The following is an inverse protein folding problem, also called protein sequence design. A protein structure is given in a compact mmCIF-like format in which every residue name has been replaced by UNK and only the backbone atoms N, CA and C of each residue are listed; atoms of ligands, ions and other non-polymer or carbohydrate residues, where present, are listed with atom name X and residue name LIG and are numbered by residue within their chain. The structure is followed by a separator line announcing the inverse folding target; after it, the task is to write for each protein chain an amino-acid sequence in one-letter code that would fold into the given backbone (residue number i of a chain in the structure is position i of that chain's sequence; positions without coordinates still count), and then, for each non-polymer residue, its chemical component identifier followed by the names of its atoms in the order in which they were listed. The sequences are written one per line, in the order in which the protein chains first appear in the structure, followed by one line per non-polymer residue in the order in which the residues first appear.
data_IF_652150093428
#
_entry.id   IF_652150093428
#
_cell.length_a   1.000
_cell.length_b   1.000
_cell.length_c   1.000
_cell.angle_alpha   90.00
_cell.angle_beta   90.00
_cell.angle_gamma   90.00
#
_symmetry.space_group_name_H-M   'P 1'
#
loop_
_entity.id
_entity.type
_entity.pdbx_description
1 polymer ?
#
# COMPACT_ATOMS: atom_id res chain seq x y z
N UNK A 1 -2.62 -24.11 -0.73
CA UNK A 1 -3.28 -25.11 -2.12
C UNK A 1 -4.77 -24.20 -2.61
N UNK A 2 -4.76 -22.68 -2.23
CA UNK A 2 -5.65 -22.13 -3.50
C UNK A 2 -4.67 -21.46 -4.56
N UNK A 3 -4.09 -21.40 -4.26
CA UNK A 3 -3.48 -20.42 -5.85
C UNK A 3 -2.88 -21.25 -6.80
N UNK A 4 -2.69 -22.42 -6.66
CA UNK A 4 -2.73 -23.71 -7.40
C UNK A 4 -3.99 -23.89 -8.52
N UNK A 5 -4.89 -23.63 -7.99
CA UNK A 5 -6.47 -23.58 -8.46
C UNK A 5 -6.78 -22.61 -8.98
N UNK A 6 -6.44 -21.43 -8.88
CA UNK A 6 -6.71 -20.02 -9.55
C UNK A 6 -5.95 -19.70 -10.72
N UNK A 7 -4.53 -20.10 -10.39
CA UNK A 7 -3.68 -19.70 -11.30
C UNK A 7 -3.08 -21.20 -12.48
N UNK A 8 -4.09 -20.73 -12.96
CA UNK A 8 -4.18 -22.31 -14.30
C UNK A 8 -3.27 -22.14 -15.71
N UNK A 9 -2.34 -21.04 -16.00
CA UNK A 9 -2.47 -21.03 -17.07
C UNK A 9 -0.34 -20.85 -16.77
N UNK A 10 0.10 -21.29 -15.28
CA UNK A 10 1.28 -20.85 -14.73
C UNK A 10 2.26 -21.95 -15.70
N UNK A 11 3.07 -21.46 -16.19
CA UNK A 11 4.50 -22.23 -16.65
C UNK A 11 5.54 -22.49 -15.45
N UNK A 12 6.52 -23.43 -15.56
CA UNK A 12 7.67 -23.59 -14.73
C UNK A 12 8.24 -22.67 -15.20
N UNK A 13 9.55 -21.68 -14.52
CA UNK A 13 10.37 -20.75 -14.62
C UNK A 13 9.24 -19.50 -14.88
N UNK A 14 8.16 -19.15 -14.43
CA UNK A 14 7.84 -17.91 -15.05
C UNK A 14 8.33 -16.93 -13.68
N UNK A 15 8.38 -15.73 -14.24
CA UNK A 15 9.20 -14.77 -12.80
C UNK A 15 7.83 -13.90 -12.27
N UNK A 16 7.90 -14.49 -10.71
CA UNK A 16 6.73 -13.18 -10.10
C UNK A 16 7.58 -12.41 -9.26
N UNK A 17 6.97 -11.00 -9.55
CA UNK A 17 7.78 -9.55 -8.86
C UNK A 17 7.14 -9.66 -7.94
N UNK A 18 7.93 -9.86 -6.69
CA UNK A 18 7.54 -9.40 -5.58
C UNK A 18 8.06 -8.28 -4.66
N UNK A 19 7.63 -7.96 -3.73
CA UNK A 19 8.42 -6.60 -2.74
C UNK A 19 7.70 -6.97 -1.38
N UNK A 20 8.64 -5.90 -0.05
CA UNK A 20 8.10 -5.64 1.28
C UNK A 20 8.55 -7.27 1.51
N UNK A 21 8.58 -6.97 2.59
CA UNK A 21 9.58 -8.53 3.67
C UNK A 21 8.57 -9.66 3.47
N UNK A 22 7.90 -9.78 2.68
CA UNK A 22 7.46 -10.79 2.82
C UNK A 22 8.42 -11.94 1.67
N UNK A 23 8.62 -10.84 0.66
CA UNK A 23 9.66 -11.26 -0.30
C UNK A 23 11.04 -11.90 -0.42
N UNK A 24 11.56 -11.63 1.17
CA UNK A 24 12.56 -12.19 1.92
C UNK A 24 12.14 -13.27 2.19
N UNK A 25 11.58 -13.56 3.33
CA UNK A 25 10.83 -14.08 4.53
C UNK A 25 10.30 -15.83 3.71
N UNK A 26 9.81 -15.25 2.35
CA UNK A 26 9.25 -16.38 1.81
C UNK A 26 10.05 -17.01 0.06
N UNK A 27 10.62 -16.44 0.20
CA UNK A 27 10.89 -16.56 -0.87
C UNK A 27 11.10 -18.01 -1.39
N UNK A 28 11.95 -18.67 -0.97
CA UNK A 28 12.75 -20.51 -1.12
C UNK A 28 10.73 -21.33 -1.03
N UNK A 29 10.46 -20.29 0.01
CA UNK A 29 8.96 -21.51 -0.41
C UNK A 29 7.89 -21.18 -1.32
N UNK A 30 7.81 -19.88 -1.81
CA UNK A 30 7.40 -19.66 -3.12
C UNK A 30 7.76 -20.16 -3.97
N UNK A 31 9.05 -20.26 -4.13
CA UNK A 31 9.77 -20.76 -5.75
C UNK A 31 9.46 -22.65 -5.59
N UNK A 32 10.08 -23.15 -4.45
CA UNK A 32 9.72 -24.33 -4.54
C UNK A 32 8.63 -25.13 -4.62
N UNK A 33 7.46 -24.54 -4.04
CA UNK A 33 5.74 -24.65 -4.21
C UNK A 33 5.43 -24.49 -5.42
N UNK A 34 5.17 -22.96 -5.86
CA UNK A 34 4.79 -22.72 -7.42
C UNK A 34 5.89 -23.15 -8.56
N UNK A 35 7.24 -23.36 -8.36
CA UNK A 35 7.79 -23.99 -9.57
C UNK A 35 8.07 -22.60 -10.39
N UNK A 36 8.32 -21.71 -9.76
CA UNK A 36 8.48 -20.20 -10.36
C UNK A 36 9.79 -19.41 -10.01
N UNK A 37 10.43 -18.24 -10.98
CA UNK A 37 11.51 -17.50 -10.21
C UNK A 37 10.43 -16.63 -9.15
N UNK A 38 11.32 -15.65 -8.90
CA UNK A 38 10.92 -14.74 -7.68
C UNK A 38 11.91 -13.67 -8.10
N UNK A 39 11.63 -12.41 -8.77
CA UNK A 39 12.20 -11.16 -8.65
C UNK A 39 11.75 -10.31 -7.27
N UNK A 40 13.12 -9.80 -7.63
CA UNK A 40 12.94 -9.19 -5.80
C UNK A 40 12.67 -7.48 -6.05
N UNK A 41 12.00 -7.15 -5.51
CA UNK A 41 11.64 -5.32 -5.93
C UNK A 41 12.12 -4.44 -4.50
N UNK A 42 12.54 -3.06 -4.48
CA UNK A 42 12.28 -2.48 -3.47
C UNK A 42 11.22 -1.87 -3.27
N UNK A 43 10.88 -1.58 -1.56
CA UNK A 43 9.51 -1.63 -1.37
C UNK A 43 8.72 -0.26 -1.42
N UNK A 44 9.99 0.54 -1.47
CA UNK A 44 9.80 2.29 -1.07
C UNK A 44 9.54 2.50 -2.55
N UNK A 45 10.54 2.38 -3.41
CA UNK A 45 10.29 2.49 -5.01
C UNK A 45 8.94 1.68 -5.42
N UNK A 46 8.67 0.24 -5.38
CA UNK A 46 8.15 -0.06 -5.86
C UNK A 46 6.15 0.57 -5.37
N UNK A 47 6.37 1.03 -3.95
CA UNK A 47 5.03 1.80 -3.85
C UNK A 47 5.16 3.23 -4.48
N UNK A 48 6.21 3.85 -4.40
CA UNK A 48 5.92 5.14 -4.79
C UNK A 48 5.51 5.21 -6.22
N UNK A 49 6.48 4.41 -7.06
CA UNK A 49 6.10 4.21 -8.76
C UNK A 49 4.47 3.55 -8.83
N UNK A 50 3.79 3.01 -7.92
CA UNK A 50 2.38 2.60 -7.74
C UNK A 50 1.57 4.09 -7.83
N UNK A 51 1.83 4.69 -6.65
CA UNK A 51 1.47 5.86 -6.46
C UNK A 51 1.02 6.73 -7.73
N UNK A 52 2.62 7.05 -8.53
CA UNK A 52 2.41 8.19 -9.58
C UNK A 52 1.66 7.47 -10.34
N UNK A 53 1.93 5.97 -10.58
CA UNK A 53 0.82 5.51 -11.68
C UNK A 53 -0.60 5.80 -11.41
N UNK A 54 -1.25 5.65 -10.39
CA UNK A 54 -2.45 5.65 -9.89
C UNK A 54 -2.87 7.01 -9.89
N UNK A 55 -2.18 8.18 -9.86
CA UNK A 55 -2.35 9.31 -9.62
C UNK A 55 -2.40 10.14 -10.83
N UNK A 56 -1.50 9.65 -11.61
CA UNK A 56 -1.48 9.85 -13.10
C UNK A 56 -2.46 9.31 -14.47
N UNK A 57 -3.12 8.29 -13.62
CA UNK A 57 -4.02 7.26 -14.49
C UNK A 57 -5.00 7.41 -14.53
N UNK A 58 -5.44 7.46 -12.70
CA UNK A 58 -6.92 7.61 -12.03
C UNK A 58 -7.35 8.99 -11.77
N UNK A 59 -8.56 9.55 -12.35
CA UNK A 59 -8.61 11.02 -12.16
C UNK A 59 -9.33 10.85 -10.32
N UNK A 60 -10.19 9.64 -10.02
CA UNK A 60 -10.89 9.21 -9.22
C UNK A 60 -10.49 8.57 -7.99
N UNK A 61 -8.66 7.93 -8.15
CA UNK A 61 -7.88 7.57 -7.05
C UNK A 61 -8.16 8.32 -5.99
N UNK A 62 -7.80 9.69 -6.14
CA UNK A 62 -7.33 10.71 -4.53
C UNK A 62 -8.24 11.58 -4.02
N UNK A 63 -9.08 11.69 -2.90
CA UNK A 63 -10.04 12.06 -2.10
C UNK A 63 -9.64 12.83 -0.88
N UNK A 64 -10.32 13.56 -0.71
CA UNK A 64 -10.03 14.27 0.58
C UNK A 64 -11.71 13.90 1.27
N UNK A 65 -12.03 13.50 2.62
CA UNK A 65 -12.03 13.33 3.49
C UNK A 65 -13.64 14.37 4.19
N UNK A 66 -14.64 15.09 4.22
CA UNK A 66 -15.38 15.87 4.70
C UNK A 66 -16.24 14.99 5.51
N UNK A 67 -16.00 14.96 7.47
CA UNK A 67 -16.82 14.35 8.30
C UNK A 67 -18.34 15.31 8.21
N UNK A 68 -17.96 16.63 8.24
CA UNK A 68 -19.15 17.43 8.48
C UNK A 68 -20.28 17.85 7.02
N UNK A 69 -19.66 17.02 6.21
CA UNK A 69 -20.27 17.51 4.48
C UNK A 69 -21.35 16.05 4.87
N UNK A 70 -22.40 16.44 3.85
CA UNK A 70 -23.73 15.56 3.73
C UNK A 70 -23.42 14.78 2.83
N UNK A 71 -24.16 13.05 2.72
CA UNK A 71 -24.44 12.97 1.62
C UNK A 71 -23.04 12.50 0.56
N UNK A 72 -22.76 12.86 -0.76
CA UNK A 72 -21.60 12.40 -1.76
C UNK A 72 -20.36 13.31 -1.88
N UNK A 73 -21.39 14.46 -1.13
CA UNK A 73 -20.05 15.80 -0.57
C UNK A 73 -19.26 15.35 0.21
N UNK A 74 -19.25 14.27 1.31
CA UNK A 74 -18.31 13.97 1.80
C UNK A 74 -16.83 13.30 1.84
N UNK A 75 -16.87 13.08 0.17
CA UNK A 75 -16.07 12.60 -0.52
C UNK A 75 -15.50 14.05 -1.79
N UNK A 76 -14.53 14.18 -1.88
CA UNK A 76 -13.99 15.71 -2.65
C UNK A 76 -13.02 14.48 -3.38
N UNK A 77 -13.30 14.57 -4.52
CA UNK A 77 -12.05 13.94 -5.65
C UNK A 77 -11.62 15.00 -6.05
N UNK A 78 -10.39 14.95 -6.23
CA UNK A 78 -9.24 16.02 -6.85
C UNK A 78 -8.54 15.44 -7.76
N UNK A 79 -8.84 15.76 -8.93
CA UNK A 79 -7.79 15.36 -9.92
C UNK A 79 -6.43 16.13 -9.12
N UNK A 80 -5.55 16.09 -8.96
CA UNK A 80 -4.14 16.22 -8.91
C UNK A 80 -3.40 16.12 -10.05
N UNK A 81 -3.63 17.49 -10.79
CA UNK A 81 -2.52 17.26 -12.02
C UNK A 81 -1.19 16.55 -11.41
N UNK A 82 -0.45 16.04 -12.19
CA UNK A 82 0.72 14.80 -11.69
C UNK A 82 1.54 15.84 -11.56
N UNK A 83 1.70 16.94 -12.31
CA UNK A 83 3.14 17.99 -11.75
C UNK A 83 3.01 18.98 -10.74
N UNK A 84 1.61 18.89 -10.00
CA UNK A 84 1.36 19.91 -9.62
C UNK A 84 1.25 18.64 -8.34
N UNK A 85 2.00 17.63 -7.84
CA UNK A 85 1.39 16.95 -6.72
C UNK A 85 3.19 16.90 -5.79
N UNK A 86 3.74 17.47 -6.27
CA UNK A 86 5.13 17.17 -5.34
C UNK A 86 5.37 18.70 -4.92
N UNK A 87 5.78 18.89 -3.81
CA UNK A 87 6.25 17.90 -2.70
C UNK A 87 5.39 17.17 -2.05
N UNK A 88 4.98 16.12 -1.64
CA UNK A 88 4.34 15.44 -0.72
C UNK A 88 5.03 14.66 0.17
N UNK A 89 4.02 14.21 1.07
CA UNK A 89 4.09 12.89 2.24
C UNK A 89 3.47 11.81 1.88
N UNK A 90 3.99 11.03 1.47
CA UNK A 90 3.12 9.61 1.58
C UNK A 90 3.58 8.75 3.24
N UNK A 91 1.89 8.74 3.59
CA UNK A 91 2.01 8.01 5.16
C UNK A 91 1.42 6.73 4.31
N UNK A 92 2.60 5.80 4.68
CA UNK A 92 2.03 4.25 4.34
C UNK A 92 2.10 3.28 5.75
N UNK A 93 0.35 3.57 5.80
CA UNK A 93 -0.34 2.27 7.45
C UNK A 93 -0.22 1.24 6.73
N UNK A 94 0.45 0.19 7.11
CA UNK A 94 0.42 -1.16 7.54
C UNK A 94 0.39 -2.15 8.75
N UNK A 95 1.38 -2.82 9.03
CA UNK A 95 1.39 -3.62 10.40
C UNK A 95 2.13 -2.30 10.98
N UNK A 96 3.17 -1.33 10.57
CA UNK A 96 3.74 -0.08 10.89
C UNK A 96 3.13 1.17 10.36
N UNK A 97 3.96 2.42 10.69
CA UNK A 97 3.61 3.55 9.91
C UNK A 97 4.61 3.87 9.14
N UNK A 98 5.15 3.90 7.99
CA UNK A 98 6.10 5.16 7.16
C UNK A 98 5.68 6.03 6.73
N UNK A 99 6.51 6.93 6.66
CA UNK A 99 6.77 8.56 6.27
C UNK A 99 7.59 8.78 5.36
N UNK A 100 7.16 8.85 3.94
CA UNK A 100 8.15 9.11 3.15
C UNK A 100 7.86 10.68 2.65
N UNK A 101 8.97 11.53 2.62
CA UNK A 101 8.94 12.61 1.84
C UNK A 101 9.05 12.20 0.65
N UNK A 102 8.27 13.22 -0.64
CA UNK A 102 8.57 12.50 -2.07
C UNK A 102 8.32 14.03 -2.65
N UNK A 103 9.65 14.47 -3.23
CA UNK A 103 10.16 15.62 -3.84
C UNK A 103 10.07 15.62 -5.50
N UNK A 104 9.78 14.31 -6.00
CA UNK A 104 9.87 14.27 -7.29
C UNK A 104 9.49 12.66 -7.79
N UNK A 105 8.96 12.48 -9.00
CA UNK A 105 8.84 10.93 -9.13
C UNK A 105 10.04 9.89 -9.07
N UNK A 106 11.28 10.32 -8.92
CA UNK A 106 12.16 9.71 -8.90
C UNK A 106 13.18 10.03 -7.61
N UNK A 107 12.43 10.89 -6.41
CA UNK A 107 13.55 11.69 -5.27
C UNK A 107 12.32 11.84 -4.70
N UNK A 108 12.92 10.56 -3.15
CA UNK A 108 12.31 10.63 -2.17
C UNK A 108 13.02 9.75 -1.04
N UNK A 109 12.23 9.80 0.23
CA UNK A 109 13.21 9.93 1.52
C UNK A 109 12.50 9.36 2.18
N UNK A 110 12.63 8.42 3.42
CA UNK A 110 12.16 8.34 4.20
C UNK A 110 12.14 9.16 5.70
N UNK A 111 11.36 9.85 5.90
CA UNK A 111 11.71 10.86 7.08
C UNK A 111 11.32 10.23 8.51
N UNK A 112 10.43 9.21 8.52
CA UNK A 112 10.15 8.96 9.85
C UNK A 112 9.25 7.49 9.66
N UNK A 113 8.44 7.17 10.63
CA UNK A 113 7.80 5.86 10.96
C UNK A 113 7.14 5.99 12.36
N UNK A 114 6.32 4.92 12.51
CA UNK A 114 5.79 4.80 14.34
C UNK A 114 5.32 3.00 14.29
N UNK A 115 5.87 2.02 14.75
CA UNK A 115 5.55 0.97 15.33
C UNK A 115 4.27 0.69 15.50
N UNK A 116 3.37 2.07 16.07
CA UNK A 116 2.07 1.95 16.03
C UNK A 116 1.37 2.07 15.12
N UNK A 117 1.40 0.83 14.10
CA UNK A 117 0.41 0.94 13.29
C UNK A 117 -0.83 0.51 13.12
N UNK A 118 -1.73 -0.18 12.19
CA UNK A 118 -2.43 -0.92 11.91
C UNK A 118 -2.37 -2.39 12.95
N UNK A 119 -1.19 -3.28 12.91
CA UNK A 119 -0.40 -4.24 13.85
C UNK A 119 -1.14 -4.33 15.26
N UNK A 120 -0.70 -3.06 15.56
CA UNK A 120 -0.92 -2.22 17.51
C UNK A 120 -2.62 -2.34 17.54
N UNK A 121 -3.32 -1.55 16.17
CA UNK A 121 -5.09 -1.62 16.67
C UNK A 121 -5.25 -2.85 16.36
N UNK A 122 -4.93 -3.72 15.34
CA UNK A 122 -5.57 -5.33 15.49
C UNK A 122 -4.89 -6.08 16.67
N UNK A 123 -3.86 -5.85 17.28
CA UNK A 123 -3.13 -6.80 18.30
C UNK A 123 -3.82 -6.36 19.67
N UNK A 124 -3.98 -5.05 20.09
CA UNK A 124 -4.23 -4.42 21.26
C UNK A 124 -6.58 -4.99 20.87
N UNK A 125 -6.84 -4.88 19.92
CA UNK A 125 -8.68 -5.21 19.49
C UNK A 125 -8.64 -6.40 19.77
N UNK A 126 -7.98 -7.24 19.70
CA UNK A 126 -8.19 -8.67 19.52
C UNK A 126 -7.95 -9.32 20.94
N UNK A 127 -7.23 -8.66 21.90
CA UNK A 127 -6.27 -8.67 23.51
C UNK A 127 -8.05 -8.25 24.22
N UNK A 128 -8.34 -7.12 24.14
CA UNK A 128 -8.81 -6.25 24.88
C UNK A 128 -10.35 -6.54 24.43
N UNK A 129 -10.58 -6.99 23.34
CA UNK A 129 -12.27 -7.12 23.08
C UNK A 129 -12.33 -8.66 22.19
N UNK A 130 -13.36 -9.31 22.36
CA UNK A 130 -13.69 -10.59 21.79
C UNK A 130 -14.01 -10.35 20.15
N UNK A 131 -13.53 -9.28 19.41
CA UNK A 131 -13.82 -8.86 18.08
C UNK A 131 -12.17 -10.07 17.40
N UNK A 132 -12.68 -10.88 17.12
CA UNK A 132 -11.47 -11.89 15.64
C UNK A 132 -11.22 -11.50 14.63
N UNK A 133 -12.12 -10.72 13.72
CA UNK A 133 -12.03 -10.54 12.65
C UNK A 133 -12.26 -9.01 11.92
N UNK A 134 -13.16 -8.48 12.74
CA UNK A 134 -14.31 -6.94 12.02
C UNK A 134 -13.54 -5.99 12.51
N UNK A 135 -11.70 -5.33 12.62
CA UNK A 135 -11.24 -4.31 12.50
C UNK A 135 -11.00 -3.80 11.49
N UNK A 136 -12.02 -3.48 10.37
CA UNK A 136 -11.55 -2.88 9.05
C UNK A 136 -11.41 -1.30 9.29
N UNK A 137 -10.31 -1.73 9.19
CA UNK A 137 -9.50 -0.32 8.66
C UNK A 137 -9.80 -0.14 7.49
N UNK A 138 -10.07 0.62 6.53
CA UNK A 138 -10.32 1.22 5.21
C UNK A 138 -9.36 1.14 4.73
N UNK A 139 -8.11 -0.11 4.44
CA UNK A 139 -7.16 0.48 3.54
C UNK A 139 -7.38 0.53 2.42
N UNK A 140 -8.11 1.50 1.45
CA UNK A 140 -7.84 2.17 0.63
C UNK A 140 -6.72 2.96 1.13
N UNK A 141 -5.39 2.77 0.69
CA UNK A 141 -4.75 3.24 0.74
C UNK A 141 -4.57 4.69 0.73
N UNK A 142 -4.29 4.78 2.37
CA UNK A 142 -4.95 6.49 2.89
C UNK A 142 -3.27 6.86 2.27
N UNK A 143 -3.52 7.40 1.50
CA UNK A 143 -2.75 8.74 0.41
C UNK A 143 -3.24 9.87 1.19
N UNK A 144 -2.94 9.95 2.46
CA UNK A 144 -3.14 11.10 2.77
C UNK A 144 -1.80 11.89 2.22
N UNK A 145 -1.89 12.42 0.94
CA UNK A 145 -1.38 13.28 -0.45
C UNK A 145 -1.07 14.95 0.96
N UNK A 146 -0.67 15.22 2.07
CA UNK A 146 -0.48 16.55 2.65
C UNK A 146 0.76 17.35 1.65
N UNK A 147 0.13 17.93 0.46
CA UNK A 147 0.64 18.69 -0.02
C UNK A 147 1.12 20.21 0.78
N UNK A 148 2.59 20.35 0.74
CA UNK A 148 3.15 21.18 1.36
C UNK A 148 2.88 22.62 1.07
#
# INVERSE_FOLDING_TARGET
MFIFQVWTDRQPGDVIHCTGGGSYKYSEIIMKELGVRLQRTDEMRSLIFGVNFLLSTNVDESFTYHHDAIGRNKFQYRPIAADLIYPFLLVNIGTGISILKVDSPTSYERVGGSSMGGGTFMGLGSLLTPAQSEFFICYKTFLNIYAM
#
